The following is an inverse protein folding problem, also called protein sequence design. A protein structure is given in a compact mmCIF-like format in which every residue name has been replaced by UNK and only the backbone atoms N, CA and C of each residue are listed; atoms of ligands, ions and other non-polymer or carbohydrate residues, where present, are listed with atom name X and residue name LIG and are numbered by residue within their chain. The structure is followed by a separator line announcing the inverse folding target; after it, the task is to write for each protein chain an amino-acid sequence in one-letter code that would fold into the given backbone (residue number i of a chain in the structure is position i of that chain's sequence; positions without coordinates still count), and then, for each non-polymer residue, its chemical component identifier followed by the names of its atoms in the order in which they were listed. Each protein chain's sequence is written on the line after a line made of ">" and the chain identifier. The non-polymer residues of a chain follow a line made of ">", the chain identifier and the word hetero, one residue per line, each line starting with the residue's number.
data_IF_460147178618
#
_entry.id   IF_460147178618
#
_cell.length_a   1.000
_cell.length_b   1.000
_cell.length_c   1.000
_cell.angle_alpha   90.00
_cell.angle_beta   90.00
_cell.angle_gamma   90.00
#
_symmetry.space_group_name_H-M   'P 1'
#
loop_
_entity.id
_entity.type
_entity.pdbx_description
1 polymer ?
#
# COMPACT_ATOMS: atom_id res chain seq x y z
N UNK A 1 -5.43 6.06 -19.81
CA UNK A 1 -4.35 5.11 -18.88
C UNK A 1 -5.53 3.79 -18.68
N UNK A 2 -4.82 2.60 -18.99
CA UNK A 2 -5.78 1.27 -18.79
C UNK A 2 -5.70 1.14 -17.02
N UNK A 3 -6.64 0.11 -16.66
CA UNK A 3 -6.80 0.23 -15.25
C UNK A 3 -5.36 -0.86 -14.43
N UNK A 4 -5.06 -1.51 -15.00
CA UNK A 4 -4.00 -2.58 -14.60
C UNK A 4 -2.85 -1.54 -13.99
N UNK A 5 -2.43 -0.61 -15.67
CA UNK A 5 -1.70 -0.09 -15.63
C UNK A 5 -1.14 0.99 -14.00
N UNK A 6 -3.04 1.69 -13.79
CA UNK A 6 -3.28 2.52 -12.85
C UNK A 6 -2.67 1.75 -11.57
N UNK A 7 -2.99 0.26 -11.22
CA UNK A 7 -3.18 -0.27 -10.43
C UNK A 7 -1.58 -0.53 -10.35
N UNK A 8 -0.71 -0.78 -10.67
CA UNK A 8 0.83 -1.15 -11.14
C UNK A 8 1.87 -0.03 -10.36
N UNK A 9 1.08 1.37 -10.69
CA UNK A 9 1.84 2.59 -10.97
C UNK A 9 1.75 3.62 -9.77
N UNK A 10 0.29 3.42 -9.23
CA UNK A 10 -0.03 4.29 -7.85
C UNK A 10 -0.75 3.13 -6.71
N UNK A 11 -1.76 2.22 -7.20
CA UNK A 11 -2.40 1.21 -5.88
C UNK A 11 -1.47 0.13 -4.99
N UNK A 12 -0.53 -0.54 -6.41
CA UNK A 12 0.53 -1.34 -5.85
C UNK A 12 1.55 -0.55 -4.70
N UNK A 13 2.10 0.15 -5.11
CA UNK A 13 3.09 1.30 -4.35
C UNK A 13 2.41 1.88 -3.37
N UNK A 14 1.28 1.91 -3.36
CA UNK A 14 0.89 2.99 -2.16
C UNK A 14 0.45 1.68 -1.47
N UNK A 15 -0.03 0.61 -1.51
CA UNK A 15 -0.37 -0.40 -0.39
C UNK A 15 0.66 -1.13 0.01
N UNK A 16 1.59 -1.30 -0.44
CA UNK A 16 3.64 -2.07 -0.04
C UNK A 16 3.68 -0.50 0.90
N UNK A 17 3.80 0.34 0.76
CA UNK A 17 4.06 1.91 1.41
C UNK A 17 3.07 1.86 2.80
N UNK A 18 1.72 1.48 2.70
CA UNK A 18 0.92 1.58 3.64
C UNK A 18 1.04 0.69 5.12
N UNK A 19 1.38 -0.76 4.18
CA UNK A 19 1.89 -2.12 4.75
C UNK A 19 3.10 -1.82 5.93
N UNK A 20 3.82 -1.01 4.92
CA UNK A 20 5.64 -0.73 6.06
C UNK A 20 4.60 0.20 7.14
N UNK A 21 4.73 1.08 6.42
CA UNK A 21 3.91 2.26 7.81
C UNK A 21 3.37 1.31 9.13
N UNK A 22 2.33 0.87 8.44
CA UNK A 22 1.30 0.08 9.73
C UNK A 22 2.31 -0.68 10.82
N UNK A 23 3.38 -1.59 10.22
CA UNK A 23 3.81 -2.85 10.68
C UNK A 23 4.80 -2.12 11.49
N UNK A 24 5.71 -0.98 10.75
CA UNK A 24 6.57 -0.30 11.54
C UNK A 24 6.07 0.72 12.79
N UNK A 25 4.60 1.18 12.81
CA UNK A 25 3.97 1.79 14.03
C UNK A 25 3.85 0.41 14.97
N UNK A 26 3.72 -0.57 14.56
CA UNK A 26 3.70 -1.67 15.60
C UNK A 26 4.98 -2.32 15.79
N UNK A 27 6.08 -1.65 15.57
CA UNK A 27 7.46 -2.07 16.56
C UNK A 27 8.38 -2.67 15.46
N UNK A 28 7.74 -3.23 14.54
CA UNK A 28 8.64 -4.02 13.51
C UNK A 28 9.82 -3.49 13.52
N UNK A 29 11.38 -3.95 12.87
CA UNK A 29 11.88 -3.61 12.61
C UNK A 29 12.12 -3.64 10.64
N UNK A 30 12.61 -2.80 9.87
CA UNK A 30 12.74 -2.61 8.57
C UNK A 30 12.98 -4.18 7.97
N UNK A 31 13.82 -4.93 8.22
CA UNK A 31 14.35 -5.95 8.41
C UNK A 31 13.32 -7.20 8.32
N UNK A 32 12.13 -7.26 9.14
CA UNK A 32 11.67 -8.25 9.64
C UNK A 32 10.13 -7.84 8.61
N UNK A 33 10.25 -6.48 8.72
CA UNK A 33 9.20 -5.97 7.65
C UNK A 33 9.17 -6.25 6.13
N UNK A 34 10.57 -6.54 5.77
CA UNK A 34 10.57 -6.90 4.56
C UNK A 34 10.58 -8.43 4.17
N UNK A 35 11.07 -9.24 4.67
CA UNK A 35 10.66 -10.64 5.31
C UNK A 35 9.64 -10.76 4.99
N UNK A 36 8.47 -10.43 5.61
CA UNK A 36 7.12 -10.37 6.13
C UNK A 36 5.98 -9.79 4.87
N UNK A 37 6.70 -8.63 4.09
CA UNK A 37 6.47 -8.24 2.62
C UNK A 37 7.16 -8.95 1.57
N UNK A 38 8.39 -9.34 1.63
CA UNK A 38 8.79 -10.25 0.14
C UNK A 38 9.38 -9.17 -0.49
N UNK A 39 9.99 -7.98 0.28
CA UNK A 39 10.46 -6.79 0.00
C UNK A 39 11.99 -6.82 0.25
N UNK A 40 12.87 -6.24 -0.69
CA UNK A 40 14.24 -5.95 -0.09
C UNK A 40 14.39 -4.61 0.90
N UNK A 41 15.00 -4.99 2.08
CA UNK A 41 15.01 -3.32 3.29
C UNK A 41 15.21 -2.49 2.50
N UNK A 42 15.58 -2.16 1.49
CA UNK A 42 15.92 -0.86 0.69
C UNK A 42 14.68 -0.38 0.03
N UNK A 43 13.93 -1.00 -0.37
CA UNK A 43 12.26 -0.53 -0.98
C UNK A 43 11.75 -0.46 0.56
N UNK A 44 11.65 -1.09 1.29
CA UNK A 44 10.59 -0.84 3.09
C UNK A 44 11.97 0.29 3.34
N UNK A 45 12.48 0.77 3.10
CA UNK A 45 13.40 1.87 3.66
C UNK A 45 12.87 2.79 3.16
N UNK A 46 12.97 2.77 1.65
CA UNK A 46 12.40 3.88 0.93
C UNK A 46 10.68 4.06 0.94
N UNK A 47 9.98 3.32 1.32
CA UNK A 47 8.68 3.59 2.10
C UNK A 47 8.24 3.99 2.99
N UNK A 48 9.34 3.94 4.03
CA UNK A 48 9.30 4.97 5.48
C UNK A 48 9.88 6.13 5.10
N UNK A 49 10.80 6.42 4.40
CA UNK A 49 11.71 7.93 4.47
C UNK A 49 10.51 8.64 3.22
N UNK A 50 9.82 7.95 2.62
CA UNK A 50 8.87 8.53 1.77
C UNK A 50 9.44 9.54 0.72
N UNK A 51 9.93 8.93 -0.51
CA UNK A 51 9.77 9.61 -2.44
C UNK A 51 8.79 8.89 -2.67
N UNK A 52 8.74 7.06 -2.35
CA UNK A 52 8.06 6.21 -3.42
C UNK A 52 6.80 6.34 -2.84
N UNK A 53 5.70 6.26 -3.96
CA UNK A 53 4.15 5.46 -3.63
C UNK A 53 3.29 7.16 -3.18
N UNK A 54 3.79 8.17 -2.41
CA UNK A 54 3.09 9.70 -2.19
C UNK A 54 1.82 9.93 -3.10
N UNK A 55 1.79 9.67 -4.28
CA UNK A 55 0.21 10.29 -5.37
C UNK A 55 -0.25 9.05 -5.06
N UNK A 56 -0.09 8.07 -4.66
CA UNK A 56 -1.13 6.66 -4.62
C UNK A 56 -1.43 6.92 -2.92
N UNK A 57 -0.72 7.10 -2.02
CA UNK A 57 -0.85 7.14 -0.63
C UNK A 57 -2.10 8.08 -0.37
N UNK A 58 -2.55 9.57 -0.84
CA UNK A 58 -3.55 10.16 -1.23
C UNK A 58 -4.92 9.21 -1.32
N UNK A 59 -4.74 8.14 -2.25
CA UNK A 59 -6.09 7.66 -2.44
C UNK A 59 -6.55 7.00 -1.49
N UNK A 60 -5.29 5.58 -1.12
CA UNK A 60 -5.92 5.11 0.38
C UNK A 60 -6.19 5.78 1.58
N UNK A 61 -5.56 7.09 2.00
CA UNK A 61 -5.78 7.44 2.78
C UNK A 61 -7.22 8.14 2.33
N UNK A 62 -8.25 8.57 1.52
CA UNK A 62 -9.16 9.34 1.12
C UNK A 62 -10.32 7.95 1.48
N UNK A 63 -9.86 6.97 1.01
CA UNK A 63 -11.16 5.86 1.36
C UNK A 63 -11.02 5.22 2.69
N UNK A 64 -11.67 5.45 3.25
CA UNK A 64 -12.16 4.86 4.73
C UNK A 64 -11.72 3.19 4.59
N UNK A 65 -12.69 2.82 3.76
CA UNK A 65 -13.05 1.25 3.39
C UNK A 65 -11.30 0.83 3.15
N UNK A 66 -10.46 1.14 2.18
CA UNK A 66 -9.53 1.42 1.92
C UNK A 66 -8.42 1.19 2.89
N UNK A 67 -8.21 2.16 3.74
CA UNK A 67 -7.68 2.16 5.24
C UNK A 67 -7.72 1.05 5.64
N UNK A 68 -9.15 0.51 6.20
CA UNK A 68 -9.87 -0.53 6.96
C UNK A 68 -8.67 -2.36 6.24
N UNK A 69 -8.63 -1.96 5.04
CA UNK A 69 -8.59 -3.94 4.32
C UNK A 69 -7.03 -3.63 4.42
N UNK A 70 -6.54 -2.65 4.49
CA UNK A 70 -4.41 -2.51 4.60
C UNK A 70 -4.54 -2.42 6.23
N UNK A 71 -5.32 -2.21 7.10
CA UNK A 71 -4.83 -2.10 9.04
C UNK A 71 -5.29 -3.75 8.78
N UNK A 72 -6.17 -4.26 8.69
CA UNK A 72 -6.78 -5.83 8.83
C UNK A 72 -5.29 -6.67 8.26
N UNK A 73 -5.12 -6.56 6.96
CA UNK A 73 -4.21 -7.28 5.92
C UNK A 73 -2.47 -7.18 7.14
N UNK A 74 -2.10 -6.04 7.31
CA UNK A 74 -1.05 -5.41 7.89
C UNK A 74 -1.49 -6.09 9.43
N UNK A 75 -2.40 -6.32 10.20
CA UNK A 75 -2.71 -7.20 11.21
C UNK A 75 -2.23 -8.24 11.28
N UNK A 76 -3.43 -9.33 9.96
CA UNK A 76 -2.79 -10.23 9.28
C UNK A 76 -1.68 -10.99 9.21
N UNK A 77 -0.71 -9.81 8.70
CA UNK A 77 0.76 -10.12 8.21
C UNK A 77 1.71 -10.09 10.03
N UNK A 78 1.43 -9.31 10.59
CA UNK A 78 1.52 -9.21 11.94
C UNK A 78 1.46 -10.87 12.53
N UNK A 79 0.43 -11.13 12.62
CA UNK A 79 -0.19 -12.16 13.11
C UNK A 79 0.43 -13.68 12.37
N UNK A 80 0.17 -13.86 11.50
CA UNK A 80 0.27 -14.98 10.50
C UNK A 80 2.04 -14.90 9.99
N UNK A 81 2.67 -13.48 9.64
CA UNK A 81 4.30 -13.45 9.27
C UNK A 81 3.42 -13.33 7.35
N UNK A 82 4.24 -14.12 6.58
CA UNK A 82 3.96 -14.01 5.11
C UNK A 82 2.86 -14.24 4.82
N UNK A 83 1.84 -12.87 4.00
CA UNK A 83 0.49 -13.08 3.36
C UNK A 83 0.52 -12.70 2.11
N UNK A 84 -0.66 -13.21 1.39
CA UNK A 84 -0.24 -12.96 -0.03
C UNK A 84 -1.25 -11.82 -0.45
N UNK A 85 -0.25 -10.90 -0.93
CA UNK A 85 -0.89 -9.69 -0.84
C UNK A 85 -1.99 -9.13 -2.38
N UNK A 86 -1.44 -10.33 -3.10
CA UNK A 86 -2.27 -10.18 -4.73
C UNK A 86 -4.24 -10.41 -4.10
N UNK A 87 -4.55 -11.01 -3.09
CA UNK A 87 -5.88 -11.39 -2.53
C UNK A 87 -6.25 -9.65 -2.04
N UNK A 88 -5.66 -9.16 -1.81
CA UNK A 88 -5.80 -7.47 -1.06
C UNK A 88 -5.60 -6.37 -2.06
N UNK A 89 -4.74 -6.74 -3.03
CA UNK A 89 -4.46 -5.91 -4.39
C UNK A 89 -5.94 -5.78 -5.29
N UNK A 90 -6.64 -7.11 -5.13
CA UNK A 90 -8.12 -7.10 -5.67
C UNK A 90 -9.13 -6.62 -4.70
N UNK A 91 -9.15 -6.46 -3.96
CA UNK A 91 -10.11 -5.42 -3.16
C UNK A 91 -9.79 -4.37 -2.76
N UNK A 92 -8.64 -4.36 -3.03
CA UNK A 92 -8.61 -2.57 -2.75
C UNK A 92 -8.73 -1.81 -4.64
N UNK A 93 -8.65 -2.58 -5.44
CA UNK A 93 -8.75 -2.01 -6.78
C UNK A 93 -10.51 -2.98 -6.86
N UNK A 94 -10.93 -3.07 -5.85
CA UNK A 94 -12.66 -3.01 -6.28
C UNK A 94 -13.36 -1.54 -5.60
N UNK A 95 -12.68 -1.33 -4.18
CA UNK A 95 -13.19 -0.32 -3.35
C UNK A 95 -12.90 0.96 -3.49
N UNK A 96 -11.72 1.01 -4.31
CA UNK A 96 -10.96 2.88 -5.51
C UNK A 96 -12.07 2.82 -6.54
N UNK A 97 -12.37 3.86 -6.24
CA UNK A 97 -13.22 4.07 -7.91
C UNK A 97 -12.24 5.10 -8.48
N UNK A 98 -11.63 4.37 -9.83
CA UNK A 98 -10.93 4.85 -10.65
C UNK A 98 -10.96 6.34 -11.60
N UNK A 99 -11.99 6.62 -11.44
CA UNK A 99 -12.68 7.50 -12.13
C UNK A 99 -12.80 9.11 -11.48
N UNK A 100 -12.29 8.89 -9.89
CA UNK A 100 -12.69 9.81 -9.16
C UNK A 100 -11.14 9.91 -8.99
N UNK A 101 -10.38 8.96 -8.67
CA UNK A 101 -9.13 8.83 -8.04
C UNK A 101 -8.12 9.15 -8.93
N UNK A 102 -8.37 9.38 -10.48
CA UNK A 102 -7.77 9.23 -11.77
C UNK A 102 -7.39 11.16 -11.74
N UNK A 103 -8.45 11.73 -11.53
CA UNK A 103 -9.07 13.04 -11.86
C UNK A 103 -7.80 13.73 -10.53
N UNK A 104 -7.58 13.32 -9.71
CA UNK A 104 -7.16 14.02 -8.00
C UNK A 104 -5.81 13.76 -7.83
N UNK A 105 -5.04 12.75 -8.83
CA UNK A 105 -3.89 12.57 -8.89
C UNK A 105 -3.04 13.69 -10.00
N UNK A 106 -3.90 13.61 -11.30
CA UNK A 106 -3.54 14.88 -11.77
C UNK A 106 -3.51 16.26 -11.55
N UNK A 107 -3.94 16.78 -10.76
CA UNK A 107 -4.15 17.60 -10.19
C UNK A 107 -3.32 18.59 -9.13
N UNK A 108 -2.77 16.91 -8.65
CA UNK A 108 -0.90 17.81 -7.82
C UNK A 108 0.50 16.99 -8.34
N UNK A 109 0.64 17.66 -9.84
CA UNK A 109 1.35 17.07 -10.65
C UNK A 109 2.22 18.85 -10.70
#
# INVERSE_FOLDING_TARGET
>A
MPRCVYVVKYVLPALRASLAKELSKKGFKIREIAEMLGLTQAAVSQYLSSKRGQKGLIIIERNERARELISELAEKIAKKGRVNEMEYLCMLCEVLDFEDDKLKIQKNG
#
